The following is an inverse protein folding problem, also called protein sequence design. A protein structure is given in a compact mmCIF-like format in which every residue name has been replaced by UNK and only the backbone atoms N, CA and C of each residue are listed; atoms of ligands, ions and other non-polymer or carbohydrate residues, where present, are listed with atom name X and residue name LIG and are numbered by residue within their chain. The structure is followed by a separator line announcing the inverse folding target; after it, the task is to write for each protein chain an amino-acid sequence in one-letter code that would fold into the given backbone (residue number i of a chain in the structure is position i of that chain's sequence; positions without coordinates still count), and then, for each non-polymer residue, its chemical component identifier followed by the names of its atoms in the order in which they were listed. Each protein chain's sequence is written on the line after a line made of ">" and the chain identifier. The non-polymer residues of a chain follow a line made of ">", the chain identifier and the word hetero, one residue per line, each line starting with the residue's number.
data_IF_018662927881
#
_entry.id   IF_018662927881
#
_cell.length_a   1.000
_cell.length_b   1.000
_cell.length_c   1.000
_cell.angle_alpha   90.00
_cell.angle_beta   90.00
_cell.angle_gamma   90.00
#
_symmetry.space_group_name_H-M   'P 1'
#
loop_
_entity.id
_entity.type
_entity.pdbx_description
1 polymer ?
#
# COMPACT_ATOMS: atom_id res chain seq x y z
N UNK A 1 -31.90 4.71 -46.69
CA UNK A 1 -32.41 5.29 -47.54
C UNK A 1 -31.93 6.62 -48.41
N UNK A 2 -30.81 5.97 -49.18
CA UNK A 2 -29.31 5.65 -49.75
C UNK A 2 -29.93 6.37 -51.46
N UNK A 3 -29.80 7.64 -51.43
CA UNK A 3 -29.56 8.41 -52.73
C UNK A 3 -28.73 9.60 -52.97
N UNK A 4 -27.74 9.27 -53.41
CA UNK A 4 -26.78 10.55 -54.10
C UNK A 4 -25.52 9.40 -54.27
N UNK A 5 -26.46 8.94 -55.64
CA UNK A 5 -25.13 8.47 -56.88
C UNK A 5 -25.53 8.53 -58.47
N UNK A 6 -25.01 9.65 -58.14
CA UNK A 6 -25.13 10.62 -59.66
C UNK A 6 -24.47 11.70 -60.19
N UNK A 7 -23.29 11.55 -60.77
CA UNK A 7 -22.33 12.39 -61.30
C UNK A 7 -21.02 11.72 -61.99
N UNK A 8 -21.70 10.71 -62.68
CA UNK A 8 -20.44 10.44 -63.76
C UNK A 8 -20.59 11.04 -65.14
N UNK A 9 -19.25 11.83 -65.52
CA UNK A 9 -19.04 12.07 -67.14
C UNK A 9 -19.30 13.42 -67.82
N UNK A 10 -19.46 14.53 -66.80
CA UNK A 10 -18.85 15.61 -68.06
C UNK A 10 -17.49 15.69 -68.37
N UNK A 11 -17.22 14.60 -69.78
CA UNK A 11 -16.25 15.15 -70.75
C UNK A 11 -16.46 16.33 -71.10
N UNK A 12 -16.10 17.47 -71.56
CA UNK A 12 -16.09 18.54 -72.22
C UNK A 12 -15.60 17.90 -73.59
N UNK A 13 -16.86 17.84 -74.29
CA UNK A 13 -16.54 17.51 -75.82
C UNK A 13 -16.25 19.28 -76.83
N UNK A 14 -14.68 18.86 -76.96
CA UNK A 14 -14.19 20.25 -77.48
C UNK A 14 -15.27 21.10 -79.04
N UNK A 15 -15.83 22.28 -78.59
CA UNK A 15 -16.72 22.59 -79.49
C UNK A 15 -16.03 22.69 -81.31
N UNK A 16 -14.35 22.80 -80.88
CA UNK A 16 -14.27 22.76 -82.56
C UNK A 16 -13.30 21.77 -82.94
N UNK A 17 -13.40 20.59 -82.84
CA UNK A 17 -12.75 19.11 -83.15
C UNK A 17 -13.49 19.15 -84.53
N UNK A 18 -13.28 19.32 -85.07
CA UNK A 18 -14.23 19.04 -86.69
C UNK A 18 -14.47 17.52 -86.53
N UNK A 19 -15.27 17.26 -87.42
CA UNK A 19 -15.61 15.49 -87.47
C UNK A 19 -14.72 14.57 -88.66
N UNK A 20 -12.95 14.85 -87.92
CA UNK A 20 -12.42 13.96 -89.35
C UNK A 20 -11.74 12.87 -88.62
N UNK A 21 -12.57 12.33 -87.21
CA UNK A 21 -12.69 10.80 -86.95
C UNK A 21 -13.19 9.81 -87.37
N UNK A 22 -14.38 9.57 -87.97
CA UNK A 22 -14.76 8.81 -88.60
C UNK A 22 -14.25 8.52 -89.87
N UNK A 23 -13.24 7.05 -89.94
CA UNK A 23 -12.94 6.56 -90.52
C UNK A 23 -11.48 6.91 -91.47
N UNK A 24 -10.44 7.54 -90.98
CA UNK A 24 -9.09 7.35 -91.45
C UNK A 24 -7.88 6.30 -90.70
N UNK A 25 -7.60 5.44 -91.28
CA UNK A 25 -6.47 5.00 -91.27
C UNK A 25 -5.16 5.13 -89.83
N UNK A 26 -5.23 6.80 -90.12
CA UNK A 26 -4.19 7.36 -89.10
C UNK A 26 -4.88 7.39 -88.00
N UNK A 27 -6.38 7.67 -87.51
CA UNK A 27 -7.32 7.61 -86.54
C UNK A 27 -7.10 5.60 -85.95
N UNK A 28 -7.07 4.85 -86.48
CA UNK A 28 -7.02 3.40 -86.21
C UNK A 28 -5.58 3.45 -85.09
N UNK A 29 -4.74 4.14 -86.28
CA UNK A 29 -3.36 3.58 -85.21
C UNK A 29 -2.93 4.64 -84.43
N UNK A 30 -3.35 5.78 -84.43
CA UNK A 30 -3.03 6.92 -82.95
C UNK A 30 -4.07 6.03 -82.04
N UNK A 31 -4.90 5.41 -82.07
CA UNK A 31 -5.85 5.12 -81.22
C UNK A 31 -5.35 3.57 -80.73
N UNK A 32 -4.86 2.88 -81.48
CA UNK A 32 -3.60 1.69 -81.37
C UNK A 32 -2.72 1.69 -80.71
N UNK A 33 -1.80 3.13 -81.27
CA UNK A 33 -1.16 3.79 -80.44
C UNK A 33 -0.79 4.46 -79.00
N UNK A 34 -2.32 4.79 -78.48
CA UNK A 34 -2.76 5.63 -77.10
C UNK A 34 -3.12 4.07 -76.29
N UNK A 35 -3.89 3.01 -77.03
CA UNK A 35 -3.84 1.57 -76.22
C UNK A 35 -2.53 0.88 -75.99
N UNK A 36 -1.63 0.73 -77.06
CA UNK A 36 -0.45 0.68 -76.29
C UNK A 36 0.23 0.91 -75.50
N UNK A 37 -0.19 2.59 -75.08
CA UNK A 37 0.65 3.48 -74.36
C UNK A 37 1.65 3.77 -74.48
N UNK A 38 1.98 3.89 -76.11
CA UNK A 38 3.53 4.26 -76.33
C UNK A 38 3.63 6.02 -76.72
N UNK A 39 2.13 6.62 -77.12
CA UNK A 39 1.68 8.15 -76.77
C UNK A 39 1.76 8.66 -76.20
N UNK A 40 1.48 7.62 -74.55
CA UNK A 40 1.61 8.34 -73.42
C UNK A 40 2.93 8.48 -72.70
N UNK A 41 3.48 7.48 -72.85
CA UNK A 41 5.20 7.11 -72.79
C UNK A 41 5.87 8.68 -73.10
N UNK A 42 5.62 8.42 -74.98
CA UNK A 42 6.18 9.51 -75.18
C UNK A 42 6.16 10.74 -74.97
N UNK A 43 5.14 11.31 -74.84
CA UNK A 43 4.76 12.64 -74.65
C UNK A 43 5.04 13.11 -73.12
N UNK A 44 5.08 12.19 -71.91
CA UNK A 44 5.19 12.04 -70.68
C UNK A 44 6.85 11.91 -70.63
N UNK A 45 7.42 11.57 -71.57
CA UNK A 45 9.26 11.83 -71.72
C UNK A 45 9.69 13.33 -72.41
N UNK A 46 9.13 13.34 -73.55
CA UNK A 46 9.78 14.85 -74.69
C UNK A 46 8.89 16.03 -73.45
N UNK A 47 8.25 15.75 -72.72
CA UNK A 47 7.50 16.76 -71.48
C UNK A 47 8.72 16.92 -70.36
N UNK A 48 9.25 16.08 -69.66
CA UNK A 48 10.08 15.68 -68.77
C UNK A 48 11.46 16.30 -69.22
N UNK A 49 11.79 15.81 -70.75
CA UNK A 49 13.05 16.66 -71.54
C UNK A 49 12.89 17.88 -71.68
N UNK A 50 11.86 18.63 -72.18
CA UNK A 50 11.52 20.15 -72.18
C UNK A 50 11.69 20.55 -71.52
N UNK A 51 10.96 19.97 -69.92
CA UNK A 51 11.02 21.02 -68.85
C UNK A 51 11.98 20.89 -68.07
N UNK A 52 12.86 19.67 -68.70
CA UNK A 52 14.46 19.56 -68.22
C UNK A 52 15.33 21.04 -68.71
N UNK A 53 15.16 21.18 -69.73
CA UNK A 53 15.84 22.04 -70.94
C UNK A 53 15.60 23.23 -70.24
N UNK A 54 14.08 23.62 -70.40
CA UNK A 54 13.24 24.81 -69.68
C UNK A 54 13.66 25.57 -68.45
N UNK A 55 13.98 23.88 -67.62
CA UNK A 55 14.75 24.29 -66.17
C UNK A 55 16.51 25.02 -65.80
N UNK A 56 17.35 24.15 -66.81
CA UNK A 56 18.38 24.62 -67.41
C UNK A 56 18.67 26.18 -67.53
N UNK A 57 17.50 26.44 -68.53
CA UNK A 57 17.91 27.72 -69.12
C UNK A 57 17.28 29.68 -68.59
N UNK A 58 16.09 28.82 -67.74
CA UNK A 58 15.43 29.69 -67.31
C UNK A 58 15.67 30.18 -65.70
N UNK A 59 16.30 30.68 -65.18
CA UNK A 59 16.75 30.86 -63.49
C UNK A 59 15.49 31.83 -62.86
N UNK A 60 14.09 32.05 -63.21
CA UNK A 60 13.02 32.25 -62.75
C UNK A 60 11.86 31.07 -62.65
N UNK A 61 12.61 29.88 -63.62
CA UNK A 61 11.67 28.31 -63.05
C UNK A 61 12.62 28.01 -61.50
N UNK A 62 13.50 27.26 -61.71
CA UNK A 62 14.77 27.27 -60.47
C UNK A 62 14.10 28.19 -59.13
N UNK A 63 14.02 29.59 -59.56
CA UNK A 63 13.86 30.26 -58.13
C UNK A 63 12.59 29.78 -57.57
N UNK A 64 11.56 29.71 -58.63
CA UNK A 64 9.78 28.96 -58.63
C UNK A 64 9.73 27.61 -57.91
N UNK A 65 10.71 26.91 -58.22
CA UNK A 65 10.92 25.46 -57.72
C UNK A 65 11.55 26.09 -56.09
N UNK A 66 12.63 26.42 -56.04
CA UNK A 66 13.29 26.78 -54.76
C UNK A 66 11.72 27.63 -53.53
N UNK A 67 11.36 28.36 -54.21
CA UNK A 67 10.18 28.90 -53.49
C UNK A 67 9.28 28.01 -53.44
N UNK A 68 8.88 27.25 -53.97
CA UNK A 68 8.06 25.98 -53.66
C UNK A 68 8.21 24.74 -52.46
N UNK A 69 9.53 24.41 -52.94
CA UNK A 69 10.28 23.41 -51.58
C UNK A 69 10.37 24.47 -50.22
N UNK A 70 10.56 25.03 -50.65
CA UNK A 70 11.02 26.22 -49.23
C UNK A 70 9.19 26.13 -48.70
N UNK A 71 8.41 26.24 -49.35
CA UNK A 71 6.56 26.44 -48.74
C UNK A 71 6.42 25.17 -48.62
N UNK A 72 6.96 24.07 -49.01
CA UNK A 72 6.73 22.97 -48.55
C UNK A 72 7.26 22.57 -47.18
N UNK A 73 8.55 23.03 -46.98
CA UNK A 73 8.96 22.87 -45.68
C UNK A 73 8.32 23.54 -44.98
N UNK A 74 8.57 24.80 -45.08
CA UNK A 74 7.89 25.43 -44.33
C UNK A 74 6.41 25.12 -43.86
N UNK A 75 5.61 24.56 -44.44
CA UNK A 75 3.97 23.98 -44.60
C UNK A 75 4.14 22.54 -43.36
N UNK A 76 5.78 21.89 -43.69
CA UNK A 76 5.19 20.53 -42.93
C UNK A 76 6.31 21.18 -41.52
N UNK A 77 6.97 21.99 -40.71
CA UNK A 77 7.53 22.81 -40.07
C UNK A 77 6.42 23.18 -38.92
N UNK A 78 4.99 24.16 -39.75
CA UNK A 78 4.39 24.90 -39.25
C UNK A 78 3.17 23.47 -38.98
N UNK A 79 2.95 22.19 -39.49
CA UNK A 79 2.33 21.19 -38.99
C UNK A 79 2.66 20.44 -37.49
N UNK A 80 3.92 20.43 -38.13
CA UNK A 80 5.00 19.84 -36.63
C UNK A 80 4.76 20.97 -34.94
N UNK A 81 4.77 21.93 -36.04
CA UNK A 81 4.63 23.22 -34.56
C UNK A 81 2.98 23.00 -33.75
N UNK A 82 2.04 22.69 -34.77
CA UNK A 82 0.43 22.45 -34.17
C UNK A 82 0.53 21.17 -33.54
N UNK A 83 1.22 19.98 -33.98
CA UNK A 83 1.03 18.60 -33.67
C UNK A 83 1.75 19.03 -31.81
N UNK A 84 2.74 19.48 -32.02
CA UNK A 84 3.17 20.15 -30.97
C UNK A 84 2.35 20.80 -29.57
N UNK A 85 2.14 21.59 -30.13
CA UNK A 85 1.41 22.45 -29.66
C UNK A 85 -0.22 21.61 -28.92
N UNK A 86 -0.23 21.01 -29.90
CA UNK A 86 -1.45 20.23 -29.50
C UNK A 86 -1.19 19.02 -28.29
N UNK A 87 -0.01 18.63 -28.17
CA UNK A 87 0.77 17.26 -27.39
C UNK A 87 0.67 18.37 -25.85
N UNK A 88 1.31 19.61 -26.21
CA UNK A 88 1.29 20.59 -24.96
C UNK A 88 -0.08 20.86 -24.49
N UNK A 89 -0.90 21.24 -25.10
CA UNK A 89 -2.54 21.40 -24.09
C UNK A 89 -3.26 20.26 -24.01
N UNK A 90 -2.68 18.83 -24.38
CA UNK A 90 -3.03 17.45 -24.24
C UNK A 90 -2.69 16.99 -23.02
N UNK A 91 -1.25 17.47 -22.95
CA UNK A 91 -0.14 17.17 -21.62
C UNK A 91 -0.81 18.11 -19.94
N UNK A 92 -1.06 19.39 -20.45
CA UNK A 92 -1.45 20.37 -19.70
C UNK A 92 -3.17 19.93 -18.87
N UNK A 93 -4.05 19.72 -19.92
CA UNK A 93 -5.45 18.96 -19.40
C UNK A 93 -5.42 17.70 -19.04
N UNK A 94 -4.15 16.97 -19.11
CA UNK A 94 -4.75 15.30 -19.55
C UNK A 94 -4.90 15.11 -18.00
N UNK A 95 -4.43 15.60 -17.15
CA UNK A 95 -5.51 15.45 -15.56
C UNK A 95 -7.02 15.48 -15.68
N UNK A 96 -7.63 16.10 -16.42
CA UNK A 96 -8.96 16.72 -16.40
C UNK A 96 -9.97 16.17 -17.46
N UNK A 97 -9.11 15.75 -18.57
CA UNK A 97 -9.99 15.45 -19.94
C UNK A 97 -9.50 13.85 -20.43
N UNK A 98 -8.41 12.78 -19.98
CA UNK A 98 -8.36 11.74 -19.32
C UNK A 98 -9.00 10.78 -18.44
N UNK A 99 -10.65 10.45 -18.53
CA UNK A 99 -11.42 9.48 -17.61
C UNK A 99 -10.85 8.65 -16.59
N UNK A 100 -9.20 7.97 -17.65
CA UNK A 100 -8.48 6.98 -16.65
C UNK A 100 -7.61 7.62 -15.49
N UNK A 101 -7.37 8.71 -15.75
CA UNK A 101 -6.37 9.25 -14.87
C UNK A 101 -7.46 10.21 -13.97
N UNK A 102 -8.58 11.02 -13.83
CA UNK A 102 -9.70 11.28 -13.14
C UNK A 102 -10.11 10.13 -12.52
N UNK A 103 -10.38 8.94 -13.24
CA UNK A 103 -10.66 7.55 -12.08
C UNK A 103 -9.69 7.23 -10.97
N UNK A 104 -8.39 7.12 -11.59
CA UNK A 104 -7.21 6.66 -10.63
C UNK A 104 -7.68 8.30 -9.44
N UNK A 105 -7.45 9.55 -9.55
CA UNK A 105 -7.68 9.93 -8.57
C UNK A 105 -8.60 9.99 -7.80
N UNK A 106 -10.12 10.15 -8.12
CA UNK A 106 -11.21 9.39 -7.53
C UNK A 106 -10.82 8.16 -6.63
N UNK A 107 -10.42 7.07 -6.95
CA UNK A 107 -10.10 5.89 -6.52
C UNK A 107 -8.88 6.79 -5.40
N UNK A 108 -8.17 7.21 -5.50
CA UNK A 108 -6.86 7.54 -4.45
C UNK A 108 -7.25 8.59 -3.40
N UNK A 109 -8.64 9.45 -3.65
CA UNK A 109 -8.95 9.90 -3.04
C UNK A 109 -10.40 9.66 -2.05
N UNK A 110 -11.19 8.57 -2.36
CA UNK A 110 -11.53 7.86 -1.36
C UNK A 110 -10.74 7.32 -0.92
N UNK A 111 -10.03 6.05 -1.24
CA UNK A 111 -9.29 5.34 -0.20
C UNK A 111 -8.71 6.22 0.84
N UNK A 112 -7.99 7.72 0.48
CA UNK A 112 -7.86 8.42 1.51
C UNK A 112 -8.52 8.68 2.15
N UNK A 113 -10.20 9.39 2.03
CA UNK A 113 -11.34 9.43 2.52
C UNK A 113 -11.25 8.05 3.37
N UNK A 114 -11.54 6.65 3.04
CA UNK A 114 -12.20 5.66 3.84
C UNK A 114 -10.78 5.34 5.02
N UNK A 115 -9.94 5.99 4.82
CA UNK A 115 -8.57 5.95 5.98
C UNK A 115 -8.63 7.01 6.94
N UNK A 116 -8.87 8.25 6.57
CA UNK A 116 -9.65 9.18 7.34
C UNK A 116 -10.68 8.73 8.39
N UNK A 117 -11.82 8.05 7.73
CA UNK A 117 -13.06 7.95 8.53
C UNK A 117 -12.83 6.58 9.30
N UNK A 118 -11.99 5.51 8.95
CA UNK A 118 -11.23 4.62 10.03
C UNK A 118 -10.71 5.34 11.05
N UNK A 119 -9.96 6.23 10.75
CA UNK A 119 -9.17 6.82 12.18
C UNK A 119 -9.72 7.55 12.82
N UNK A 120 -11.02 8.37 12.16
CA UNK A 120 -12.35 8.96 13.07
C UNK A 120 -13.14 7.97 13.68
N UNK A 121 -13.42 6.48 13.41
CA UNK A 121 -14.06 6.03 14.20
C UNK A 121 -13.03 5.48 15.28
N UNK A 122 -11.91 4.75 15.13
CA UNK A 122 -11.28 4.94 15.97
C UNK A 122 -10.60 6.12 17.22
N UNK A 123 -10.97 6.95 16.56
CA UNK A 123 -10.77 8.05 17.57
C UNK A 123 -12.03 8.06 18.67
N UNK A 124 -12.86 7.44 18.18
CA UNK A 124 -14.75 7.30 18.76
C UNK A 124 -14.45 6.45 19.62
N UNK A 125 -14.15 5.46 19.38
CA UNK A 125 -13.59 4.40 19.78
C UNK A 125 -13.27 4.00 21.39
N UNK A 126 -11.89 5.32 21.04
CA UNK A 126 -10.92 5.36 21.59
C UNK A 126 -11.59 6.07 23.08
N UNK A 127 -12.11 7.11 22.85
CA UNK A 127 -12.84 8.22 23.22
C UNK A 127 -13.96 7.42 24.46
N UNK A 128 -14.49 6.22 23.49
CA UNK A 128 -15.43 5.61 24.16
C UNK A 128 -14.87 4.72 25.28
N UNK A 129 -13.89 4.26 25.11
CA UNK A 129 -12.97 3.25 26.30
C UNK A 129 -12.48 4.31 26.89
N UNK A 130 -12.02 5.26 26.71
CA UNK A 130 -11.20 6.10 27.82
C UNK A 130 -12.50 6.95 29.03
N UNK A 131 -14.11 6.75 28.52
CA UNK A 131 -15.43 7.67 29.22
C UNK A 131 -15.56 6.27 29.63
N UNK A 132 -15.17 4.96 29.31
CA UNK A 132 -15.64 3.78 30.51
C UNK A 132 -14.66 4.10 31.47
N UNK A 133 -15.03 4.20 32.78
CA UNK A 133 -14.88 4.20 33.82
C UNK A 133 -13.78 2.82 33.91
N UNK A 134 -12.02 2.82 34.35
CA UNK A 134 -11.86 1.38 34.15
C UNK A 134 -12.02 0.68 35.35
N UNK A 135 -12.87 0.63 35.63
CA UNK A 135 -13.67 -0.91 36.65
C UNK A 135 -12.27 -1.72 36.63
N UNK A 136 -11.29 -2.22 36.53
CA UNK A 136 -10.42 -3.43 36.57
C UNK A 136 -11.29 -3.73 38.12
N UNK A 137 -10.46 -4.74 38.43
CA UNK A 137 -10.44 -5.37 39.72
C UNK A 137 -9.83 -4.30 40.75
N UNK A 138 -10.29 -3.35 40.68
CA UNK A 138 -10.09 -2.08 41.65
C UNK A 138 -11.24 -1.62 42.29
N UNK A 139 -10.65 -1.53 43.56
CA UNK A 139 -11.86 -1.88 44.83
C UNK A 139 -11.76 0.55 44.70
N UNK A 140 -13.50 0.91 44.29
CA UNK A 140 -13.71 2.26 43.74
C UNK A 140 -13.86 2.56 45.33
N UNK A 141 -12.90 3.30 45.77
CA UNK A 141 -12.75 4.04 46.71
C UNK A 141 -13.28 5.43 46.69
N UNK A 142 -13.70 5.91 47.13
CA UNK A 142 -14.12 7.76 47.52
C UNK A 142 -12.49 8.00 47.61
N UNK A 143 -12.02 9.55 46.60
CA UNK A 143 -10.81 9.87 47.74
C UNK A 143 -11.12 10.21 49.07
N UNK A 144 -12.03 10.73 49.80
CA UNK A 144 -12.36 11.13 51.23
C UNK A 144 -11.67 9.54 51.96
N UNK A 145 -12.10 8.47 51.35
CA UNK A 145 -11.30 6.89 52.22
C UNK A 145 -10.14 6.33 52.46
N UNK A 146 -9.32 7.21 51.02
CA UNK A 146 -8.49 6.53 50.48
C UNK A 146 -7.38 6.41 51.94
N UNK A 147 -7.11 7.54 52.39
CA UNK A 147 -5.88 7.52 54.07
C UNK A 147 -6.43 6.39 55.12
N UNK A 148 -7.76 6.21 55.51
CA UNK A 148 -8.45 5.04 56.06
C UNK A 148 -7.71 3.64 55.50
N UNK A 149 -8.42 3.71 54.01
CA UNK A 149 -7.80 2.35 53.50
C UNK A 149 -6.20 2.14 53.30
N UNK A 150 -5.80 2.87 53.02
CA UNK A 150 -4.39 2.63 53.18
C UNK A 150 -4.24 2.22 54.40
N UNK A 151 -4.48 2.71 55.63
CA UNK A 151 -4.05 2.15 56.52
C UNK A 151 -4.58 0.94 56.81
N UNK A 152 -5.76 0.93 56.75
CA UNK A 152 -6.26 -0.64 56.95
C UNK A 152 -5.72 -2.19 56.27
N UNK A 153 -5.52 -1.69 55.23
CA UNK A 153 -4.54 -2.41 54.41
C UNK A 153 -3.79 -3.62 54.56
N UNK A 154 -2.78 -2.77 55.14
CA UNK A 154 -1.73 -3.50 55.87
C UNK A 154 -1.98 -4.06 56.61
N UNK A 155 -2.70 -3.68 58.14
CA UNK A 155 -3.61 -4.33 59.42
C UNK A 155 -4.19 -5.71 58.60
N UNK A 156 -4.87 -5.31 57.56
CA UNK A 156 -5.47 -7.03 57.45
C UNK A 156 -4.52 -7.80 56.44
N UNK A 157 -3.62 -7.59 55.99
CA UNK A 157 -2.79 -8.28 55.04
C UNK A 157 -1.83 -8.98 56.53
N UNK A 158 -1.42 -8.34 57.21
CA UNK A 158 -0.91 -8.85 59.12
C UNK A 158 -1.81 -9.90 59.51
N UNK A 159 -3.29 -9.29 59.79
CA UNK A 159 -4.22 -10.52 59.86
C UNK A 159 -4.22 -11.72 59.24
N UNK A 160 -4.12 -11.38 57.96
CA UNK A 160 -4.26 -12.85 57.09
C UNK A 160 -2.75 -13.33 57.08
N UNK A 161 -2.03 -12.93 56.88
CA UNK A 161 -0.48 -13.68 57.39
C UNK A 161 -0.81 -14.45 58.98
N UNK A 162 -0.99 -13.84 59.72
CA UNK A 162 -1.20 -14.82 61.24
C UNK A 162 -2.24 -15.66 61.06
N UNK A 163 -3.48 -15.29 60.46
CA UNK A 163 -4.63 -16.15 60.44
C UNK A 163 -3.53 -17.47 60.02
N UNK A 164 -3.08 -17.47 59.12
CA UNK A 164 -2.32 -19.05 58.51
C UNK A 164 -1.77 -19.75 59.80
N UNK A 165 -1.12 -19.54 60.34
CA UNK A 165 -0.24 -19.63 61.48
C UNK A 165 -1.39 -19.68 63.02
N UNK A 166 -2.12 -18.85 63.14
CA UNK A 166 -3.10 -19.21 64.15
C UNK A 166 -4.03 -20.16 63.34
N UNK A 167 -4.66 -20.61 62.24
CA UNK A 167 -5.22 -21.50 62.09
C UNK A 167 -4.63 -23.12 62.29
N UNK A 168 -2.73 -22.92 61.68
CA UNK A 168 -2.21 -24.22 62.31
C UNK A 168 -1.49 -24.36 63.77
N UNK A 169 -1.84 -23.17 64.29
CA UNK A 169 -1.97 -23.23 65.98
C UNK A 169 -3.07 -24.02 66.07
N UNK A 170 -4.04 -23.60 66.01
CA UNK A 170 -5.60 -24.12 66.35
C UNK A 170 -5.46 -25.54 65.64
N UNK A 171 -5.17 -26.08 64.42
CA UNK A 171 -4.92 -27.70 63.85
C UNK A 171 -4.40 -27.86 64.95
N UNK A 172 -3.27 -27.82 65.46
CA UNK A 172 -2.18 -28.41 65.95
C UNK A 172 -2.78 -28.66 67.54
N UNK A 173 -3.56 -27.63 67.76
CA UNK A 173 -4.22 -27.41 69.48
C UNK A 173 -5.57 -28.76 69.68
N UNK A 174 -6.19 -28.88 68.24
CA UNK A 174 -6.68 -29.76 68.52
C UNK A 174 -6.31 -31.33 68.09
N UNK A 175 -5.31 -31.02 67.56
CA UNK A 175 -5.05 -32.86 67.76
C UNK A 175 -3.65 -33.11 68.84
N UNK A 176 -3.93 -31.98 69.38
CA UNK A 176 -2.53 -32.14 70.72
C UNK A 176 -3.83 -32.59 71.94
N UNK A 177 -3.75 -33.91 72.28
CA UNK A 177 -3.98 -34.75 73.40
C UNK A 177 -3.16 -34.72 74.41
N UNK A 178 -3.69 -34.23 75.16
CA UNK A 178 -2.37 -34.69 76.38
C UNK A 178 -2.68 -35.73 76.82
N UNK A 179 -3.90 -36.95 76.67
CA UNK A 179 -4.38 -37.86 76.72
C UNK A 179 -3.25 -39.06 75.62
N UNK A 180 -3.13 -38.49 75.21
CA UNK A 180 -1.47 -39.30 74.16
C UNK A 180 -0.49 -40.02 74.39
N UNK A 181 -0.15 -39.32 75.58
CA UNK A 181 0.76 -40.62 76.80
C UNK A 181 1.97 -40.06 76.00
N UNK A 182 2.33 -39.37 75.08
CA UNK A 182 4.06 -39.16 74.23
C UNK A 182 4.35 -38.07 74.66
N UNK A 183 3.43 -37.12 75.10
CA UNK A 183 4.54 -35.98 76.28
C UNK A 183 4.95 -36.73 77.33
N UNK A 184 4.26 -37.62 78.00
CA UNK A 184 4.58 -38.30 79.58
C UNK A 184 5.70 -39.30 79.30
N UNK A 185 6.05 -39.92 77.82
CA UNK A 185 6.76 -40.63 77.27
C UNK A 185 8.18 -40.04 77.30
N UNK A 186 7.88 -38.68 76.47
CA UNK A 186 8.83 -37.92 76.47
C UNK A 186 10.10 -37.12 77.09
N UNK A 187 8.78 -36.92 78.35
CA UNK A 187 9.22 -36.33 79.97
C UNK A 187 9.74 -37.61 80.99
N UNK A 188 9.45 -39.08 80.56
CA UNK A 188 10.35 -39.98 80.81
C UNK A 188 11.51 -40.27 80.49
N UNK A 189 11.21 -40.40 79.52
CA UNK A 189 13.08 -40.62 78.50
C UNK A 189 13.76 -39.32 79.18
N UNK A 190 13.65 -38.20 78.77
CA UNK A 190 14.54 -37.15 80.06
C UNK A 190 14.79 -37.18 80.98
N UNK A 191 14.02 -37.43 81.92
CA UNK A 191 13.82 -38.10 83.61
C UNK A 191 14.89 -39.46 83.50
N UNK A 192 14.56 -40.31 82.76
CA UNK A 192 15.79 -41.24 82.52
C UNK A 192 16.78 -40.71 82.02
N UNK A 193 17.11 -39.63 80.93
CA UNK A 193 18.10 -39.16 80.24
C UNK A 193 19.02 -38.34 81.48
N UNK A 194 18.64 -37.59 82.72
CA UNK A 194 18.63 -36.55 84.06
C UNK A 194 19.61 -37.49 84.54
N UNK A 195 18.81 -39.17 84.96
CA UNK A 195 18.79 -39.74 86.31
C UNK A 195 20.49 -40.57 85.63
N UNK A 196 20.66 -40.79 84.06
CA UNK A 196 21.97 -41.24 83.86
C UNK A 196 23.16 -40.56 83.81
N UNK A 197 22.87 -39.45 83.70
CA UNK A 197 23.79 -38.17 83.75
C UNK A 197 24.35 -37.97 85.44
N UNK A 198 22.78 -37.60 86.20
CA UNK A 198 23.45 -37.60 88.13
C UNK A 198 24.07 -39.32 88.35
N UNK A 199 24.06 -40.54 87.50
CA UNK A 199 24.77 -41.73 87.83
C UNK A 199 26.46 -41.35 87.50
N UNK A 200 26.21 -40.87 86.30
CA UNK A 200 27.73 -40.81 85.16
C UNK A 200 28.23 -39.79 86.41
N UNK A 201 28.04 -38.71 87.10
CA UNK A 201 28.16 -37.37 88.29
C UNK A 201 28.43 -38.24 88.82
N UNK A 202 28.49 -39.21 89.58
CA UNK A 202 28.45 -39.68 90.82
C UNK A 202 29.42 -40.80 90.75
N UNK A 203 29.92 -41.41 89.50
CA UNK A 203 30.73 -42.88 89.41
C UNK A 203 32.00 -41.76 89.49
N UNK A 204 32.39 -41.13 88.61
CA UNK A 204 33.11 -39.97 88.79
C UNK A 204 33.47 -39.01 89.80
N UNK A 205 32.65 -39.00 90.69
CA UNK A 205 32.84 -38.52 92.09
C UNK A 205 33.19 -39.92 93.18
N UNK A 206 32.68 -40.90 93.07
CA UNK A 206 33.17 -42.11 93.49
C UNK A 206 34.81 -42.64 92.98
N UNK A 207 35.36 -42.63 91.49
CA UNK A 207 36.57 -42.28 91.24
C UNK A 207 37.74 -41.54 91.96
N UNK A 208 36.85 -40.21 92.14
CA UNK A 208 37.95 -39.19 92.56
C UNK A 208 38.48 -39.46 93.83
N UNK A 209 37.27 -39.84 94.81
CA UNK A 209 37.40 -39.61 96.19
C UNK A 209 38.46 -41.33 96.37
N UNK A 210 38.53 -42.36 95.66
CA UNK A 210 39.27 -43.50 95.67
C UNK A 210 40.93 -43.28 95.05
N UNK A 211 40.49 -41.83 94.13
CA UNK A 211 41.94 -41.43 93.85
C UNK A 211 42.79 -40.37 94.71
N UNK A 212 41.76 -39.53 96.04
CA UNK A 212 42.09 -39.46 97.05
C UNK A 212 42.86 -40.20 98.00
N UNK A 213 42.58 -41.49 97.94
CA UNK A 213 42.95 -42.27 99.40
C UNK A 213 43.99 -43.02 99.17
N UNK A 214 44.71 -43.13 97.58
CA UNK A 214 45.72 -43.33 97.69
C UNK A 214 46.95 -42.14 97.64
#
# INVERSE_FOLDING_TARGET
>A
MDDLSNSKSNRSINPWASDVHSTSAASSIIRFAEKTGHLRMRRDEEVKEIAEQLQRQSASLRLIQQLREISEKKRHLDQVNVEIQCRLMDKETRDLTHLDILESKISSLNTLSSHLQRILQGKKELINRLQQPLVGDFLRVEATFHPQVKDLFPLVVGCLAELSANLDNIQWGSEFDLRDGRVAAVLDDIASSLAQLQTGLHTVMQVRSLVTEL
#
